data_IF_275794401296
#
_entry.id   IF_275794401296
#
_cell.length_a   1.000
_cell.length_b   1.000
_cell.length_c   1.000
_cell.angle_alpha   90.00
_cell.angle_beta   90.00
_cell.angle_gamma   90.00
#
_symmetry.space_group_name_H-M   'P 1'
#
loop_
_entity.id
_entity.type
_entity.pdbx_description
1 polymer ?
#
# COMPACT_ATOMS: atom_id res chain seq x y z
N UNK A 1 -11.64 13.74 -25.26
CA UNK A 1 -10.62 15.15 -24.76
C UNK A 1 -9.62 14.06 -24.17
N UNK A 2 -8.29 14.84 -24.68
CA UNK A 2 -7.07 13.94 -24.51
C UNK A 2 -6.69 14.53 -23.30
N UNK A 3 -5.85 13.03 -22.36
CA UNK A 3 -5.38 12.95 -21.21
C UNK A 3 -4.80 12.06 -20.86
N UNK A 4 -3.98 12.11 -19.33
CA UNK A 4 -2.55 11.30 -19.03
C UNK A 4 -3.60 10.09 -18.22
N UNK A 5 -2.79 8.50 -18.58
CA UNK A 5 -3.99 7.79 -17.39
C UNK A 5 -2.70 6.43 -17.75
N UNK A 6 -3.36 5.90 -16.27
CA UNK A 6 -2.44 4.56 -16.07
C UNK A 6 -2.82 3.31 -16.65
N UNK A 7 -2.04 3.06 -17.64
CA UNK A 7 -2.51 1.90 -18.51
C UNK A 7 -3.22 0.58 -17.93
N UNK A 8 -2.80 0.34 -17.00
CA UNK A 8 -3.56 -0.73 -16.28
C UNK A 8 -5.13 -1.07 -15.69
N UNK A 9 -5.86 0.42 -15.84
CA UNK A 9 -6.67 0.09 -15.37
C UNK A 9 -7.84 1.58 -15.71
N UNK A 10 -7.25 2.45 -16.71
CA UNK A 10 -7.42 3.34 -17.20
C UNK A 10 -8.14 5.15 -16.58
N UNK A 11 -7.23 4.70 -14.84
CA UNK A 11 -7.42 6.34 -14.29
C UNK A 11 -6.41 7.40 -14.72
N UNK A 12 -7.35 8.44 -15.12
CA UNK A 12 -6.95 9.69 -14.90
C UNK A 12 -6.21 9.93 -13.95
N UNK A 13 -4.81 10.88 -14.69
CA UNK A 13 -3.61 11.40 -13.98
C UNK A 13 -3.18 12.88 -14.13
N UNK A 14 -3.27 13.58 -13.16
CA UNK A 14 -2.18 14.97 -13.50
C UNK A 14 -1.22 15.21 -13.02
N UNK A 15 -0.76 14.06 -11.93
CA UNK A 15 0.52 13.77 -11.54
C UNK A 15 1.44 12.27 -11.26
N UNK A 16 2.19 11.72 -11.20
CA UNK A 16 2.84 10.99 -10.83
C UNK A 16 4.64 10.72 -10.74
N UNK A 17 4.52 10.21 -9.06
CA UNK A 17 5.58 10.38 -8.35
C UNK A 17 6.65 9.16 -9.23
N UNK A 18 7.71 9.42 -9.63
CA UNK A 18 8.61 8.08 -10.35
C UNK A 18 9.65 7.90 -9.10
N UNK A 19 9.81 6.62 -8.91
CA UNK A 19 10.79 6.10 -8.58
C UNK A 19 12.07 6.72 -8.90
N UNK A 20 13.35 6.35 -8.27
CA UNK A 20 14.27 6.97 -8.83
C UNK A 20 14.71 5.36 -9.59
N UNK A 21 15.14 5.37 -11.04
CA UNK A 21 15.71 4.52 -11.63
C UNK A 21 14.79 3.58 -12.44
N UNK A 22 13.76 3.44 -11.76
CA UNK A 22 11.97 2.94 -12.33
C UNK A 22 12.12 3.54 -14.51
N UNK A 23 11.65 2.35 -14.92
CA UNK A 23 11.19 3.08 -16.07
C UNK A 23 9.64 2.55 -15.56
N UNK A 24 8.89 3.49 -16.05
CA UNK A 24 7.25 3.45 -15.58
C UNK A 24 6.37 3.47 -17.04
N UNK A 25 5.86 2.74 -17.44
CA UNK A 25 4.86 3.04 -18.65
C UNK A 25 3.53 3.73 -18.49
N UNK A 26 3.51 5.02 -19.13
CA UNK A 26 2.42 5.48 -19.21
C UNK A 26 1.56 5.63 -19.96
N UNK A 27 0.05 5.99 -20.20
CA UNK A 27 -0.53 6.43 -21.31
C UNK A 27 -1.54 8.05 -21.64
N UNK A 28 -1.04 8.47 -22.95
CA UNK A 28 -1.61 9.24 -23.23
C UNK A 28 -3.02 9.13 -23.58
N UNK A 29 -3.80 9.69 -23.45
CA UNK A 29 -5.16 8.82 -23.85
C UNK A 29 -5.91 9.72 -25.34
N UNK A 30 -6.69 9.33 -26.27
CA UNK A 30 -6.94 10.00 -27.12
C UNK A 30 -6.34 10.81 -28.29
N UNK A 31 -6.80 11.38 -29.28
CA UNK A 31 -6.30 12.15 -30.10
C UNK A 31 -6.13 13.39 -30.57
N UNK A 32 -5.98 14.16 -31.61
CA UNK A 32 -6.91 15.32 -32.11
C UNK A 32 -8.00 15.16 -32.73
N UNK A 33 -9.12 16.18 -33.03
CA UNK A 33 -10.11 16.24 -33.56
C UNK A 33 -10.36 15.37 -34.87
N UNK A 34 -9.44 15.00 -35.12
CA UNK A 34 -9.23 14.10 -36.87
C UNK A 34 -8.66 12.82 -35.86
N UNK A 35 -8.51 12.40 -35.15
CA UNK A 35 -8.25 11.22 -34.43
C UNK A 35 -6.77 10.39 -35.14
N UNK A 36 -5.86 11.56 -35.18
CA UNK A 36 -4.48 11.09 -34.83
C UNK A 36 -3.62 11.39 -33.67
N UNK A 37 -2.86 10.05 -33.27
CA UNK A 37 -2.24 10.42 -32.42
C UNK A 37 -1.41 11.55 -31.56
N UNK A 38 -1.07 11.33 -30.67
CA UNK A 38 -0.34 13.08 -29.97
C UNK A 38 0.63 12.57 -30.03
N UNK A 39 1.46 12.89 -30.28
CA UNK A 39 3.09 12.94 -29.87
C UNK A 39 3.53 13.53 -28.10
N UNK A 40 4.11 12.79 -27.62
CA UNK A 40 4.27 12.39 -26.16
C UNK A 40 6.21 13.63 -26.13
N UNK A 41 6.29 14.43 -25.72
CA UNK A 41 7.87 14.30 -25.01
C UNK A 41 7.57 15.63 -23.75
N UNK A 42 8.98 15.80 -23.28
CA UNK A 42 8.87 16.40 -22.08
C UNK A 42 8.60 17.46 -22.53
N UNK A 43 8.19 18.35 -21.15
CA UNK A 43 8.18 19.84 -21.73
C UNK A 43 8.82 20.97 -21.39
N UNK A 44 10.22 20.35 -21.03
CA UNK A 44 11.78 21.19 -21.58
C UNK A 44 13.10 19.96 -21.85
N UNK A 45 14.06 20.39 -21.98
CA UNK A 45 15.24 19.26 -21.45
C UNK A 45 15.39 19.27 -20.30
N UNK A 46 15.87 17.97 -19.49
CA UNK A 46 15.76 17.77 -18.60
C UNK A 46 16.72 16.55 -17.91
N UNK A 47 18.05 17.17 -17.33
CA UNK A 47 18.86 16.19 -17.37
C UNK A 47 18.87 14.63 -16.17
N UNK A 48 19.12 13.93 -16.84
CA UNK A 48 19.01 12.31 -16.23
C UNK A 48 17.41 11.50 -16.16
N UNK A 49 16.86 12.50 -17.23
CA UNK A 49 15.05 11.95 -17.89
C UNK A 49 14.87 11.64 -19.11
N UNK A 50 15.06 10.39 -19.13
CA UNK A 50 14.30 9.71 -20.41
C UNK A 50 13.09 9.54 -20.66
N UNK A 51 12.50 9.91 -21.99
CA UNK A 51 11.10 9.43 -22.16
C UNK A 51 11.01 8.91 -23.76
N UNK A 52 10.21 7.79 -23.65
CA UNK A 52 10.72 7.39 -25.36
C UNK A 52 8.83 6.67 -25.57
N UNK A 53 8.25 7.12 -26.98
CA UNK A 53 7.27 6.73 -27.39
C UNK A 53 7.23 5.70 -27.30
N UNK A 54 6.28 4.72 -26.95
CA UNK A 54 6.62 3.41 -27.69
C UNK A 54 4.80 2.83 -29.26
N UNK A 55 5.73 2.31 -30.18
CA UNK A 55 5.57 1.89 -31.40
C UNK A 55 3.99 1.33 -31.26
N UNK A 56 3.59 0.36 -30.13
CA UNK A 56 2.85 -0.52 -29.79
C UNK A 56 0.74 -0.24 -30.31
N UNK A 57 0.49 -0.74 -31.14
CA UNK A 57 -1.18 -0.69 -31.51
C UNK A 57 -1.58 -0.14 -29.81
N UNK A 58 -2.41 0.68 -29.86
CA UNK A 58 -2.93 1.32 -28.69
C UNK A 58 -4.66 1.62 -28.94
N UNK A 59 -5.76 1.69 -28.08
CA UNK A 59 -7.01 1.30 -28.54
C UNK A 59 -7.10 3.50 -28.35
N UNK A 60 -8.09 3.67 -29.01
CA UNK A 60 -8.12 5.05 -29.87
C UNK A 60 -6.86 5.83 -30.32
N UNK A 61 -6.56 6.83 -30.44
CA UNK A 61 -5.63 7.57 -31.17
C UNK A 61 -4.28 7.73 -29.76
N UNK A 62 -4.34 6.71 -28.82
CA UNK A 62 -3.77 6.91 -27.86
C UNK A 62 -2.10 6.47 -27.88
N UNK A 63 -0.96 7.22 -27.54
CA UNK A 63 0.20 7.05 -27.18
C UNK A 63 0.53 6.29 -26.10
N UNK A 64 1.67 5.36 -26.60
CA UNK A 64 1.91 4.40 -24.76
C UNK A 64 3.51 5.18 -25.09
N UNK A 65 3.91 5.26 -23.61
CA UNK A 65 5.24 6.03 -23.37
C UNK A 65 5.87 5.24 -21.96
N UNK A 66 7.32 5.37 -22.21
CA UNK A 66 8.33 4.48 -20.99
C UNK A 66 8.77 6.07 -21.05
N UNK A 67 8.68 6.30 -19.22
CA UNK A 67 9.48 7.32 -18.74
C UNK A 67 10.36 6.76 -17.15
N UNK A 68 11.80 6.95 -17.19
CA UNK A 68 12.73 6.61 -16.55
C UNK A 68 13.58 8.64 -15.99
N UNK A 69 13.82 8.25 -14.51
CA UNK A 69 14.07 9.15 -13.94
C UNK A 69 15.45 8.62 -13.24
N UNK A 70 16.82 9.51 -13.20
CA UNK A 70 18.21 9.37 -12.88
C UNK A 70 18.70 10.35 -11.64
N UNK A 71 18.00 11.30 -11.50
CA UNK A 71 18.40 12.10 -10.45
C UNK A 71 17.08 12.63 -9.22
N UNK A 72 17.24 12.10 -8.30
CA UNK A 72 16.29 12.12 -7.17
C UNK A 72 16.08 13.98 -6.80
N UNK A 73 14.33 13.95 -6.78
CA UNK A 73 14.17 15.49 -6.93
C UNK A 73 13.65 15.96 -7.98
N UNK A 74 14.46 15.74 -9.28
CA UNK A 74 13.86 16.49 -10.68
C UNK A 74 12.66 16.33 -10.59
N UNK A 75 11.68 17.64 -10.78
CA UNK A 75 10.45 17.70 -11.55
C UNK A 75 10.21 18.30 -12.91
N UNK A 76 9.79 17.85 -13.19
CA UNK A 76 9.18 17.79 -15.43
C UNK A 76 8.04 17.64 -15.04
N UNK A 77 7.89 17.70 -17.14
CA UNK A 77 6.72 17.86 -17.51
C UNK A 77 6.71 17.06 -17.91
N UNK A 78 5.10 16.04 -18.80
CA UNK A 78 5.10 15.37 -19.93
C UNK A 78 3.93 15.66 -20.99
N UNK A 79 4.20 16.47 -22.03
CA UNK A 79 3.23 17.29 -22.25
C UNK A 79 2.72 16.23 -23.84
N UNK A 80 1.67 16.56 -24.24
CA UNK A 80 1.21 16.52 -25.58
C UNK A 80 0.55 17.24 -26.75
N UNK A 81 1.14 16.96 -27.55
CA UNK A 81 1.28 17.84 -28.92
C UNK A 81 0.58 17.52 -30.27
N UNK A 82 0.33 18.37 -31.01
CA UNK A 82 -0.09 18.05 -32.37
C UNK A 82 1.17 17.15 -33.20
N UNK A 83 0.65 16.26 -33.46
CA UNK A 83 1.57 15.57 -34.42
C UNK A 83 2.40 16.51 -35.52
N UNK A 84 4.04 16.04 -35.22
CA UNK A 84 4.82 16.74 -35.92
C UNK A 84 5.11 18.50 -35.78
N UNK A 85 4.26 19.16 -34.89
CA UNK A 85 4.38 20.21 -34.30
C UNK A 85 4.58 20.49 -32.65
N UNK A 86 5.26 22.05 -32.35
CA UNK A 86 5.35 22.50 -30.86
C UNK A 86 4.14 22.07 -30.62
N UNK A 87 2.70 22.35 -31.07
CA UNK A 87 1.67 22.71 -30.84
C UNK A 87 1.10 22.07 -28.93
N UNK A 88 0.81 23.04 -28.13
CA UNK A 88 0.40 21.90 -26.84
C UNK A 88 -1.21 21.74 -27.18
N UNK A 89 -1.92 20.42 -26.44
CA UNK A 89 -2.88 19.86 -26.99
C UNK A 89 -3.56 19.21 -25.64
N UNK A 90 -3.16 19.21 -24.96
CA UNK A 90 -3.43 18.91 -22.82
C UNK A 90 -2.58 19.74 -21.83
N UNK A 91 -2.97 19.41 -20.86
CA UNK A 91 -2.39 20.25 -19.64
C UNK A 91 -1.43 18.74 -20.08
N UNK A 92 -0.14 19.37 -19.21
CA UNK A 92 1.15 18.58 -18.65
C UNK A 92 0.86 17.47 -17.42
N UNK A 93 1.46 16.45 -17.27
CA UNK A 93 1.41 15.37 -16.61
C UNK A 93 2.65 15.65 -15.90
N UNK A 94 2.34 16.44 -14.18
CA UNK A 94 3.56 16.52 -13.56
C UNK A 94 4.40 15.21 -13.12
N UNK A 95 5.33 15.62 -13.25
CA UNK A 95 6.47 14.47 -12.52
C UNK A 95 7.09 14.78 -12.10
N UNK A 96 7.79 13.96 -10.48
CA UNK A 96 8.66 14.15 -9.69
C UNK A 96 9.45 12.73 -9.44
N UNK A 97 10.90 12.93 -9.85
CA UNK A 97 11.59 11.54 -9.84
C UNK A 97 11.91 11.87 -8.17
N UNK A 98 11.82 10.59 -7.88
CA UNK A 98 11.27 10.23 -5.95
C UNK A 98 13.21 9.60 -5.50
N UNK A 99 13.37 9.10 -3.99
CA UNK A 99 14.07 8.26 -3.80
C UNK A 99 14.06 6.93 -4.64
N UNK A 100 15.10 6.01 -4.17
CA UNK A 100 15.71 4.76 -4.26
C UNK A 100 14.32 4.09 -3.60
N UNK A 101 13.39 3.08 -3.89
CA UNK A 101 12.60 2.36 -3.34
C UNK A 101 13.09 1.08 -2.03
N UNK A 102 13.40 1.48 -0.67
CA UNK A 102 13.59 0.55 0.24
C UNK A 102 12.74 -0.44 0.98
N UNK A 103 13.21 -1.21 1.65
CA UNK A 103 11.84 -1.80 2.94
C UNK A 103 12.19 -0.71 3.91
N UNK A 104 10.90 -0.32 5.08
CA UNK A 104 10.79 -0.18 6.06
C UNK A 104 12.57 -0.26 6.63
N UNK A 105 12.93 0.42 7.72
CA UNK A 105 14.27 -0.10 8.46
C UNK A 105 14.34 -1.57 9.00
N UNK A 106 15.05 -2.42 8.71
CA UNK A 106 14.65 -3.77 9.98
C UNK A 106 14.03 -4.75 9.06
N UNK A 107 13.10 -4.30 8.07
CA UNK A 107 12.43 -5.26 7.68
C UNK A 107 13.21 -6.16 6.39
N UNK A 108 13.07 -7.46 6.52
CA UNK A 108 12.93 -8.56 5.55
C UNK A 108 12.22 -8.35 4.42
N UNK A 109 11.08 -8.28 4.91
CA UNK A 109 10.15 -8.08 3.80
C UNK A 109 9.05 -6.78 3.95
N UNK A 110 8.96 -5.93 2.89
CA UNK A 110 8.04 -5.35 2.97
C UNK A 110 6.98 -4.75 1.58
N UNK A 111 5.77 -5.67 1.47
CA UNK A 111 5.09 -5.60 0.01
C UNK A 111 4.60 -4.01 0.14
N UNK A 112 4.64 -3.18 1.02
CA UNK A 112 4.60 -1.76 0.34
C UNK A 112 5.58 -1.22 -0.34
N UNK A 113 6.68 -1.31 0.18
CA UNK A 113 7.99 -0.87 -0.29
C UNK A 113 8.48 -1.59 -1.94
N UNK A 114 8.28 -3.06 -2.23
CA UNK A 114 7.84 -3.43 -3.48
C UNK A 114 7.09 -2.92 -4.38
N UNK A 115 5.86 -2.28 -3.94
CA UNK A 115 4.88 -1.61 -5.03
C UNK A 115 5.86 -0.13 -5.85
N UNK A 116 6.41 0.19 -4.87
CA UNK A 116 7.66 1.09 -5.49
C UNK A 116 8.51 0.77 -6.52
N UNK A 117 9.20 -0.41 -5.77
CA UNK A 117 10.39 -1.12 -6.23
C UNK A 117 10.22 -1.83 -7.56
N UNK A 118 9.37 -2.91 -7.55
CA UNK A 118 8.80 -3.89 -8.24
C UNK A 118 7.57 -3.87 -9.18
N UNK A 119 7.04 -2.99 -8.75
CA UNK A 119 5.07 -2.43 -8.94
C UNK A 119 4.89 -1.90 -10.47
N UNK A 120 3.81 -2.18 -10.98
CA UNK A 120 3.46 -1.45 -12.50
C UNK A 120 2.98 -0.14 -12.22
N UNK A 121 2.71 0.27 -12.88
CA UNK A 121 2.69 2.19 -13.06
C UNK A 121 1.46 2.52 -12.12
N UNK A 122 0.27 1.46 -12.43
CA UNK A 122 -0.61 1.33 -11.04
C UNK A 122 -0.36 1.07 -9.41
N UNK A 123 0.50 -0.08 -9.25
CA UNK A 123 1.20 -0.39 -8.02
C UNK A 123 1.67 1.27 -7.42
N UNK A 124 2.34 1.90 -7.96
CA UNK A 124 3.52 2.74 -8.15
C UNK A 124 2.81 3.89 -7.83
N UNK A 125 1.56 4.51 -8.08
CA UNK A 125 0.57 5.26 -8.28
C UNK A 125 0.07 5.25 -6.43
N UNK A 126 -0.73 3.70 -6.70
CA UNK A 126 -1.35 3.07 -5.66
C UNK A 126 -0.57 3.59 -4.30
N UNK A 127 1.25 3.53 -4.23
CA UNK A 127 1.80 3.15 -3.02
C UNK A 127 2.13 4.84 -2.91
N UNK A 128 1.94 5.87 -3.87
CA UNK A 128 1.85 7.23 -3.49
C UNK A 128 0.71 7.86 -3.11
N UNK A 129 -0.18 6.92 -2.92
CA UNK A 129 -1.64 7.77 -2.72
C UNK A 129 -1.85 7.16 -0.94
N UNK A 130 -0.94 5.53 -1.04
CA UNK A 130 -1.03 5.12 0.77
C UNK A 130 -0.28 6.16 1.32
N UNK A 131 1.03 6.70 0.76
CA UNK A 131 1.64 7.94 1.71
C UNK A 131 1.38 9.27 1.79
N UNK A 132 0.56 9.44 0.45
CA UNK A 132 0.34 10.89 0.35
C UNK A 132 -1.18 11.61 0.48
N UNK A 133 -1.63 11.13 0.71
CA UNK A 133 -3.44 10.91 0.65
C UNK A 133 -4.10 11.56 1.99
N UNK A 134 -4.65 12.28 2.31
CA UNK A 134 -5.56 13.11 3.10
C UNK A 134 -5.59 11.29 4.05
N UNK A 135 -5.23 11.92 5.35
CA UNK A 135 -5.82 10.51 7.11
C UNK A 135 -7.38 10.82 6.84
N UNK A 136 -8.37 10.32 5.69
CA UNK A 136 -9.58 10.98 6.31
C UNK A 136 -10.69 9.66 5.73
N UNK A 137 -11.66 9.39 5.22
CA UNK A 137 -12.32 8.39 5.09
C UNK A 137 -12.27 8.33 3.43
N UNK A 138 -11.50 9.11 2.31
CA UNK A 138 -11.22 9.00 1.05
C UNK A 138 -10.21 8.41 0.89
N UNK A 139 -9.35 8.39 1.62
CA UNK A 139 -8.20 7.37 2.12
C UNK A 139 -8.31 5.95 1.41
N UNK A 140 -7.52 5.77 0.33
CA UNK A 140 -7.02 4.20 -0.12
C UNK A 140 -7.32 2.87 1.05
N UNK A 141 -6.53 3.46 2.04
CA UNK A 141 -6.56 2.20 3.38
C UNK A 141 -8.46 2.42 4.01
N UNK A 142 -8.81 3.92 3.61
CA UNK A 142 -10.08 3.12 5.28
C UNK A 142 -11.25 2.80 4.41
N UNK A 143 -12.05 2.52 5.61
CA UNK A 143 -12.86 1.93 5.57
C UNK A 143 -14.05 3.17 5.61
N UNK A 144 -15.39 2.32 5.66
CA UNK A 144 -16.20 3.40 5.77
C UNK A 144 -16.62 3.03 7.25
N UNK A 145 -16.57 4.47 8.01
CA UNK A 145 -17.06 4.37 8.99
C UNK A 145 -18.30 4.72 9.95
N UNK A 146 -19.32 5.00 8.62
CA UNK A 146 -20.56 6.01 8.91
C UNK A 146 -21.84 4.58 9.32
N UNK A 147 -22.03 4.69 10.79
CA UNK A 147 -22.98 3.97 11.23
C UNK A 147 -24.04 2.67 10.65
N UNK A 148 -23.47 1.59 10.76
CA UNK A 148 -24.34 0.60 10.13
C UNK A 148 -23.21 -0.18 9.07
N UNK A 149 -21.91 0.40 8.46
CA UNK A 149 -21.18 0.02 7.71
C UNK A 149 -20.06 -0.36 7.96
N UNK A 150 -19.54 -0.54 9.41
CA UNK A 150 -18.68 -0.97 9.72
C UNK A 150 -17.79 -2.26 9.23
N UNK A 151 -16.73 -1.96 7.79
CA UNK A 151 -16.32 -3.54 7.01
C UNK A 151 -14.72 -3.66 7.55
N UNK A 152 -14.37 -3.37 8.82
CA UNK A 152 -12.93 -3.69 8.51
C UNK A 152 -12.40 -4.93 8.23
N UNK A 153 -13.37 -5.88 8.39
CA UNK A 153 -12.90 -6.89 7.79
C UNK A 153 -12.44 -7.10 6.33
N UNK A 154 -13.68 -6.69 5.43
CA UNK A 154 -13.87 -7.21 4.13
C UNK A 154 -12.97 -6.09 3.49
N UNK A 155 -12.44 -4.84 4.14
CA UNK A 155 -11.39 -3.63 3.44
C UNK A 155 -10.10 -4.37 3.87
N UNK A 156 -9.68 -5.30 4.77
CA UNK A 156 -9.21 -5.60 5.05
C UNK A 156 -8.49 -6.84 4.18
N UNK A 157 -9.58 -7.97 3.98
CA UNK A 157 -9.60 -8.94 2.91
C UNK A 157 -9.33 -7.84 1.09
N UNK A 158 -10.01 -7.03 1.38
CA UNK A 158 -10.11 -6.33 -0.23
C UNK A 158 -8.39 -5.92 -0.53
N UNK A 159 -7.48 -5.41 0.29
CA UNK A 159 -6.16 -5.02 0.42
C UNK A 159 -5.77 -6.19 -0.88
N UNK A 160 -5.61 -7.09 -0.54
CA UNK A 160 -4.82 -8.24 -1.70
C UNK A 160 -5.06 -7.63 -3.04
N UNK A 161 -6.04 -7.92 -3.86
CA UNK A 161 -6.72 -7.71 -4.82
C UNK A 161 -6.46 -6.25 -4.76
N UNK A 162 -7.12 -5.55 -4.60
CA UNK A 162 -6.39 -3.53 -4.96
C UNK A 162 -5.26 -3.22 -5.17
N UNK A 163 -4.48 -3.76 -3.91
CA UNK A 163 -2.88 -3.26 -4.21
C UNK A 163 -1.97 -4.16 -4.27
N UNK A 164 -1.72 -5.12 -4.02
CA UNK A 164 -0.66 -6.12 -4.26
C UNK A 164 -1.20 -6.53 -5.44
N UNK A 165 -2.52 -7.38 -5.94
CA UNK A 165 -3.04 -8.12 -7.29
C UNK A 165 -2.64 -9.43 -6.94
N UNK A 166 -2.64 -9.69 -5.61
CA UNK A 166 -2.83 -11.29 -5.12
C UNK A 166 -3.62 -11.02 -4.22
N UNK A 167 -4.86 -12.09 -4.17
CA UNK A 167 -5.89 -12.05 -2.70
C UNK A 167 -4.82 -12.43 -1.17
N UNK A 168 -5.47 -11.36 -0.57
CA UNK A 168 -5.40 -11.87 0.63
C UNK A 168 -5.41 -13.07 1.54
N UNK A 169 -4.57 -13.71 2.21
CA UNK A 169 -5.06 -14.87 2.96
C UNK A 169 -5.55 -14.57 4.05
N UNK A 170 -7.11 -15.36 4.11
CA UNK A 170 -7.93 -14.84 5.05
C UNK A 170 -8.30 -16.24 6.35
N UNK A 171 -7.62 -17.44 5.74
CA UNK A 171 -7.82 -18.41 7.30
C UNK A 171 -7.55 -17.61 8.59
N UNK A 172 -7.86 -18.40 9.32
CA UNK A 172 -8.11 -18.25 10.72
C UNK A 172 -8.10 -19.55 11.71
N UNK A 173 -7.26 -19.59 12.30
CA UNK A 173 -6.89 -20.72 13.60
C UNK A 173 -7.09 -19.70 14.92
N UNK A 174 -7.21 -20.26 15.88
CA UNK A 174 -6.96 -19.06 17.12
C UNK A 174 -6.38 -19.57 18.06
N UNK A 175 -4.97 -18.54 18.11
CA UNK A 175 -3.94 -18.65 18.71
C UNK A 175 -4.45 -18.93 20.70
N UNK A 176 -4.92 -18.07 21.28
CA UNK A 176 -5.32 -17.74 22.49
C UNK A 176 -5.67 -19.25 23.36
N UNK A 177 -5.51 -19.49 24.76
CA UNK A 177 -5.74 -20.58 25.35
C UNK A 177 -7.39 -19.68 26.03
N UNK A 178 -8.32 -20.32 26.49
CA UNK A 178 -9.19 -20.08 26.95
C UNK A 178 -9.26 -18.75 28.01
N UNK A 179 -9.50 -17.88 27.70
CA UNK A 179 -9.46 -16.52 28.69
C UNK A 179 -9.91 -16.76 30.42
N UNK A 180 -9.17 -16.21 31.00
CA UNK A 180 -9.13 -16.61 32.78
C UNK A 180 -10.06 -15.13 32.95
N UNK A 181 -10.29 -14.26 31.85
CA UNK A 181 -11.03 -12.80 32.21
C UNK A 181 -11.79 -12.33 30.64
N UNK A 182 -12.22 -11.16 31.04
CA UNK A 182 -12.57 -10.20 29.98
C UNK A 182 -11.33 -9.41 29.49
N UNK A 183 -10.41 -9.21 30.54
CA UNK A 183 -8.60 -8.21 29.98
C UNK A 183 -7.69 -8.70 29.25
N UNK A 184 -7.76 -7.82 28.20
CA UNK A 184 -6.84 -8.23 27.09
C UNK A 184 -5.42 -8.41 28.14
N UNK A 185 -4.76 -7.79 29.17
CA UNK A 185 -3.96 -7.88 29.92
C UNK A 185 -3.77 -9.62 30.53
N UNK A 186 -4.73 -10.07 30.87
CA UNK A 186 -4.89 -11.72 30.75
C UNK A 186 -4.73 -12.70 29.85
N UNK A 187 -4.89 -12.05 28.78
CA UNK A 187 -5.03 -13.45 27.27
C UNK A 187 -3.59 -13.71 27.44
N UNK A 188 -3.56 -14.87 27.76
CA UNK A 188 -2.33 -16.12 26.99
C UNK A 188 -2.30 -16.94 26.22
N UNK A 189 -1.37 -17.46 25.30
CA UNK A 189 -1.85 -17.94 23.83
C UNK A 189 -0.87 -19.13 23.99
N UNK A 190 -1.01 -20.11 23.11
CA UNK A 190 -0.52 -21.30 23.08
C UNK A 190 0.82 -21.30 21.97
N UNK A 191 1.48 -21.08 22.66
CA UNK A 191 3.21 -20.59 22.25
C UNK A 191 3.57 -21.85 20.73
N UNK A 192 3.37 -22.93 20.64
CA UNK A 192 2.98 -23.59 19.69
C UNK A 192 2.42 -23.23 18.39
N UNK A 193 0.99 -22.76 18.66
CA UNK A 193 0.06 -22.36 17.89
C UNK A 193 0.88 -21.00 17.27
N UNK A 194 1.72 -19.94 17.90
CA UNK A 194 1.67 -19.09 17.78
C UNK A 194 3.04 -18.99 16.78
N UNK A 195 4.34 -19.93 17.09
CA UNK A 195 5.35 -20.18 16.16
C UNK A 195 5.04 -20.70 15.59
N UNK A 196 3.91 -21.32 14.76
CA UNK A 196 3.38 -22.22 13.59
C UNK A 196 2.99 -20.76 12.89
N UNK A 197 1.69 -20.09 13.46
CA UNK A 197 1.46 -18.69 12.61
C UNK A 197 2.30 -17.88 12.56
N UNK A 198 2.96 -17.30 13.32
CA UNK A 198 4.37 -16.43 12.70
C UNK A 198 4.86 -17.23 11.12
N UNK A 199 5.31 -18.27 11.38
CA UNK A 199 6.06 -18.82 10.80
C UNK A 199 5.58 -18.81 9.38
N UNK A 200 4.25 -18.90 9.39
CA UNK A 200 2.90 -19.51 8.44
C UNK A 200 2.78 -18.00 7.81
N UNK A 201 3.09 -16.97 8.66
CA UNK A 201 2.37 -15.54 7.99
C UNK A 201 3.89 -14.81 7.24
N UNK A 202 4.98 -15.55 7.71
CA UNK A 202 6.51 -15.04 6.82
C UNK A 202 6.35 -15.47 6.04
N UNK A 203 6.19 -16.76 5.43
CA UNK A 203 5.83 -17.99 4.60
C UNK A 203 5.26 -16.99 3.09
N UNK A 204 3.66 -16.45 4.11
CA UNK A 204 2.99 -15.85 2.82
C UNK A 204 3.34 -14.83 2.70
N UNK A 205 4.21 -13.92 3.38
CA UNK A 205 4.70 -12.54 2.76
C UNK A 205 5.67 -12.37 2.06
N UNK A 206 6.49 -13.41 2.32
CA UNK A 206 7.77 -14.27 1.06
C UNK A 206 7.46 -13.97 -0.05
N UNK A 207 6.19 -14.51 -0.56
CA UNK A 207 5.98 -15.24 -1.57
C UNK A 207 4.29 -13.85 -2.26
N UNK A 208 4.59 -13.06 -1.81
CA UNK A 208 4.12 -11.40 -1.76
C UNK A 208 2.43 -11.60 -1.40
N UNK A 209 1.96 -12.40 -0.40
CA UNK A 209 1.00 -12.67 -0.14
C UNK A 209 0.45 -11.84 1.23
N UNK A 210 -0.86 -10.85 1.24
CA UNK A 210 -0.66 -10.66 2.77
C UNK A 210 -1.42 -10.85 3.47
N UNK A 211 -1.24 -10.98 4.84
CA UNK A 211 -2.05 -11.37 5.32
C UNK A 211 -3.20 -11.19 6.35
N UNK A 212 -4.62 -10.86 6.30
CA UNK A 212 -5.28 -10.62 7.61
C UNK A 212 -5.02 -11.51 8.62
N UNK A 213 -5.22 -10.54 9.83
CA UNK A 213 -5.55 -10.90 11.23
C UNK A 213 -6.41 -10.59 12.08
N UNK A 214 -7.06 -11.15 12.77
CA UNK A 214 -8.04 -10.95 13.75
C UNK A 214 -7.64 -10.38 15.22
N UNK A 215 -7.78 -9.32 15.87
CA UNK A 215 -7.38 -8.77 16.99
C UNK A 215 -8.76 -8.31 17.61
N UNK A 216 -8.46 -7.98 19.56
CA UNK A 216 -9.04 -6.98 19.99
C UNK A 216 -8.07 -5.65 20.50
N UNK A 217 -8.78 -4.81 20.40
CA UNK A 217 -7.98 -3.66 20.96
C UNK A 217 -8.61 -3.15 22.45
N UNK A 218 -10.03 -3.75 23.15
CA UNK A 218 -10.69 -3.11 24.38
C UNK A 218 -10.42 -4.53 25.02
N UNK A 219 -10.92 -4.29 26.30
CA UNK A 219 -11.29 -4.64 27.79
C UNK A 219 -12.86 -5.25 27.12
N UNK A 220 -13.68 -6.16 27.80
CA UNK A 220 -14.50 -6.86 27.89
C UNK A 220 -15.06 -7.69 26.28
N UNK A 221 -14.01 -7.72 25.98
CA UNK A 221 -13.96 -8.70 24.60
C UNK A 221 -14.54 -10.33 24.89
N UNK A 222 -15.22 -10.59 23.90
CA UNK A 222 -15.86 -12.22 23.93
C UNK A 222 -15.03 -13.03 23.43
N UNK A 223 -14.77 -14.26 23.97
CA UNK A 223 -13.76 -15.07 23.66
C UNK A 223 -14.40 -16.03 22.55
N UNK A 224 -15.00 -15.34 21.86
CA UNK A 224 -16.22 -16.27 20.57
C UNK A 224 -15.07 -15.26 19.32
N UNK A 225 -15.13 -16.13 18.06
CA UNK A 225 -14.76 -15.27 17.06
C UNK A 225 -16.19 -14.75 16.76
N UNK A 226 -16.85 -13.68 16.77
CA UNK A 226 -18.01 -12.70 16.35
C UNK A 226 -18.04 -11.10 16.42
N UNK A 227 -18.38 -10.51 15.11
CA UNK A 227 -18.44 -9.69 15.30
C UNK A 227 -18.56 -8.82 16.28
N UNK A 228 -17.21 -7.73 17.36
CA UNK A 228 -17.44 -6.95 18.48
C UNK A 228 -16.84 -5.64 17.76
N UNK A 229 -17.03 -4.19 18.70
CA UNK A 229 -16.82 -3.09 18.68
C UNK A 229 -15.50 -3.69 18.94
N UNK A 230 -15.11 -4.08 20.03
CA UNK A 230 -13.68 -4.88 20.33
C UNK A 230 -12.75 -5.06 19.96
N UNK A 231 -13.61 -5.77 18.44
CA UNK A 231 -12.36 -6.74 17.77
C UNK A 231 -11.92 -5.70 16.76
N UNK A 232 -11.21 -6.04 15.52
CA UNK A 232 -10.82 -5.48 14.34
C UNK A 232 -9.69 -5.98 13.76
N UNK A 233 -10.03 -5.85 12.25
CA UNK A 233 -8.92 -6.82 11.33
C UNK A 233 -8.02 -5.93 10.89
N UNK A 234 -6.73 -6.17 10.86
CA UNK A 234 -5.72 -5.68 10.38
C UNK A 234 -4.84 -6.42 9.25
N UNK A 235 -4.07 -5.92 7.91
CA UNK A 235 -3.62 -6.55 6.76
C UNK A 235 -1.97 -6.62 7.42
N UNK A 236 -1.26 -7.70 7.95
CA UNK A 236 0.29 -8.03 7.72
C UNK A 236 0.31 -7.75 6.34
N UNK A 237 1.49 -6.59 5.81
CA UNK A 237 2.46 -6.32 5.10
C UNK A 237 3.62 -6.47 4.76
N UNK A 238 4.19 -7.07 6.00
CA UNK A 238 5.58 -7.18 5.87
C UNK A 238 6.24 -7.66 7.35
N UNK A 239 7.09 -8.18 7.49
CA UNK A 239 8.15 -8.66 8.53
C UNK A 239 9.36 -8.04 8.72
N UNK A 240 9.76 -7.93 9.84
CA UNK A 240 11.65 -8.39 10.71
C UNK A 240 11.44 -9.76 11.27
N UNK A 241 12.95 -9.87 12.36
CA UNK A 241 12.97 -10.88 13.16
C UNK A 241 11.87 -11.11 14.26
N UNK A 242 11.34 -9.85 14.64
CA UNK A 242 10.42 -10.02 16.26
C UNK A 242 8.85 -9.05 15.85
N UNK A 243 9.16 -7.97 14.63
CA UNK A 243 8.08 -7.80 14.08
C UNK A 243 7.23 -7.73 12.92
N UNK A 244 5.83 -7.67 12.73
CA UNK A 244 5.22 -7.32 11.29
C UNK A 244 4.32 -5.85 11.37
N UNK A 245 4.61 -5.36 10.20
CA UNK A 245 4.13 -4.31 9.42
C UNK A 245 2.61 -4.45 8.95
N UNK A 246 2.00 -3.92 9.53
CA UNK A 246 0.34 -3.60 9.37
C UNK A 246 -0.21 -2.40 8.65
N UNK A 247 -1.38 -2.98 7.67
CA UNK A 247 -2.39 -1.84 7.34
C UNK A 247 -3.49 -2.20 7.92
N UNK A 248 -4.08 -0.84 8.70
CA UNK A 248 -4.85 -0.69 9.40
C UNK A 248 -6.09 -0.18 8.56
N UNK A 249 -7.41 -0.55 8.44
CA UNK A 249 -8.27 -0.04 7.47
C UNK A 249 -9.08 1.03 8.54
N UNK A 250 -8.80 1.09 9.49
CA UNK A 250 -9.15 2.41 10.34
C UNK A 250 -8.35 3.54 10.70
N UNK A 251 -9.14 4.99 10.11
CA UNK A 251 -8.45 5.83 10.05
C UNK A 251 -7.85 6.50 11.47
N UNK A 252 -6.54 6.93 11.41
CA UNK A 252 -5.88 7.09 13.15
C UNK A 252 -5.96 5.70 14.12
N UNK A 253 -6.69 4.59 13.66
CA UNK A 253 -6.05 3.06 14.58
C UNK A 253 -4.73 2.81 15.03
N UNK A 254 -3.73 2.92 13.87
CA UNK A 254 -2.44 2.76 13.81
C UNK A 254 -1.55 3.83 13.78
N UNK A 255 -0.76 4.12 14.15
CA UNK A 255 0.21 4.87 13.53
C UNK A 255 1.55 4.80 13.60
N UNK A 256 2.28 4.94 12.38
CA UNK A 256 3.84 4.78 12.13
C UNK A 256 4.51 5.96 11.32
N UNK A 257 5.76 5.74 11.89
CA UNK A 257 6.92 6.91 10.79
C UNK A 257 7.42 5.80 10.05
N UNK A 258 6.73 6.09 8.87
CA UNK A 258 7.06 4.78 7.91
C UNK A 258 8.30 5.10 7.00
N UNK A 259 9.48 4.67 7.10
CA UNK A 259 10.68 5.35 6.31
C UNK A 259 11.43 3.85 4.86
N UNK A 260 9.96 3.33 4.80
CA UNK A 260 10.39 2.57 3.80
C UNK A 260 9.78 3.05 2.26
N UNK A 261 9.66 2.90 0.86
CA UNK A 261 9.78 3.53 -0.47
C UNK A 261 10.61 3.89 -0.77
N UNK A 262 10.26 5.10 -1.51
CA UNK A 262 11.00 5.91 -2.04
C UNK A 262 10.52 7.34 -1.48
N UNK A 263 10.10 7.47 -0.42
CA UNK A 263 9.76 9.18 0.41
C UNK A 263 10.73 9.27 1.41
N UNK A 264 11.36 10.29 2.10
CA UNK A 264 11.61 10.59 3.22
C UNK A 264 10.12 9.86 4.43
N UNK A 265 11.32 9.54 5.68
CA UNK A 265 9.83 9.28 6.47
C UNK A 265 8.64 10.56 6.54
N UNK A 266 7.55 9.28 6.71
CA UNK A 266 6.53 9.71 6.59
C UNK A 266 5.54 9.42 7.57
N UNK A 267 4.71 10.28 8.74
CA UNK A 267 3.81 9.35 9.20
C UNK A 267 2.83 9.05 8.35
N UNK A 268 2.38 7.82 8.84
CA UNK A 268 1.17 7.71 8.53
C UNK A 268 0.02 6.56 9.20
N UNK A 269 -1.26 7.37 9.44
CA UNK A 269 -2.26 7.23 10.34
C UNK A 269 -3.35 5.72 9.81
N UNK A 270 -2.60 4.95 9.13
CA UNK A 270 -2.72 3.84 8.49
C UNK A 270 -2.20 2.50 8.59
N UNK A 271 -0.72 3.08 8.95
CA UNK A 271 -0.07 1.87 9.11
C UNK A 271 -0.03 1.64 10.59
N UNK A 272 0.91 0.48 10.63
CA UNK A 272 1.17 0.08 12.40
C UNK A 272 2.40 -0.85 12.26
N UNK A 273 2.80 -1.12 13.66
CA UNK A 273 3.71 -2.39 14.26
C UNK A 273 3.12 -3.35 14.74
N UNK A 274 2.83 -4.75 14.41
CA UNK A 274 3.03 -5.79 15.56
C UNK A 274 3.95 -6.17 16.16
N UNK A 275 4.26 -6.27 17.68
CA UNK A 275 5.63 -7.09 17.55
C UNK A 275 5.25 -8.16 18.88
N UNK A 276 6.35 -9.13 19.09
CA UNK A 276 6.04 -10.35 19.30
C UNK A 276 7.74 -10.74 20.10
N UNK A 277 7.58 -11.27 21.26
CA UNK A 277 9.01 -11.69 21.73
C UNK A 277 9.05 -13.13 21.42
N UNK A 278 10.34 -13.62 21.05
CA UNK A 278 10.30 -15.02 21.07
C UNK A 278 10.43 -15.89 21.45
N UNK A 279 11.34 -15.43 22.83
CA UNK A 279 11.18 -16.26 23.99
C UNK A 279 10.10 -16.13 25.00
N UNK A 280 9.06 -15.31 24.78
CA UNK A 280 7.95 -15.09 25.32
C UNK A 280 6.60 -15.36 24.78
N UNK A 281 6.80 -16.06 23.89
CA UNK A 281 5.50 -16.37 22.49
C UNK A 281 4.14 -16.72 23.49
N UNK A 282 3.90 -16.81 24.83
CA UNK A 282 3.01 -16.69 25.59
C UNK A 282 2.21 -15.55 25.79
N UNK A 283 2.66 -14.17 25.80
CA UNK A 283 2.80 -12.95 25.24
C UNK A 283 1.73 -12.77 24.15
N UNK A 284 1.84 -13.49 23.61
CA UNK A 284 1.35 -13.00 21.78
C UNK A 284 2.00 -11.95 20.73
N UNK A 285 0.87 -12.04 20.14
CA UNK A 285 1.65 -10.61 19.02
C UNK A 285 0.42 -9.23 19.08
N UNK A 286 1.19 -8.47 19.56
CA UNK A 286 0.83 -7.07 19.69
C UNK A 286 1.16 -5.73 19.50
N UNK A 287 0.41 -4.89 19.82
CA UNK A 287 0.95 -3.66 20.09
C UNK A 287 2.53 -3.35 20.71
N UNK A 288 3.16 -2.04 19.68
CA UNK A 288 4.46 -2.52 20.54
C UNK A 288 4.24 -1.33 21.87
N UNK A 289 5.05 -1.18 22.98
CA UNK A 289 5.05 -0.15 23.89
C UNK A 289 5.37 1.04 23.66
N UNK A 290 4.08 1.79 23.74
CA UNK A 290 4.50 3.25 23.28
C UNK A 290 3.80 3.52 21.82
N UNK A 291 3.29 2.34 21.12
CA UNK A 291 2.42 2.93 19.50
C UNK A 291 1.42 4.19 20.22
N UNK A 292 2.26 4.64 18.66
CA UNK A 292 1.46 5.99 18.49
C UNK A 292 -0.15 6.40 17.98
N UNK A 293 -0.87 5.19 17.54
CA UNK A 293 -2.67 5.08 17.32
C UNK A 293 -3.22 4.79 18.27
N UNK A 294 -4.41 5.33 17.81
CA UNK A 294 -5.62 5.34 19.17
C UNK A 294 -5.88 3.83 19.67
N UNK A 295 -5.57 2.53 18.93
CA UNK A 295 -5.78 1.37 19.43
C UNK A 295 -4.09 0.69 19.96
N UNK A 296 -5.03 -0.05 20.99
CA UNK A 296 -3.45 -1.07 21.52
C UNK A 296 -4.09 -2.50 20.78
N UNK A 297 -3.67 -3.59 20.44
CA UNK A 297 -3.96 -4.68 19.39
C UNK A 297 -3.02 -5.71 20.43
N UNK A 298 -4.10 -6.71 20.24
CA UNK A 298 -3.35 -8.18 20.40
C UNK A 298 -4.04 -9.29 19.69
N UNK A 299 -3.82 -10.02 18.55
CA UNK A 299 -3.35 -10.70 17.34
C UNK A 299 -4.21 -12.07 18.40
N UNK A 300 -5.49 -12.35 17.90
CA UNK A 300 -6.36 -13.47 18.46
C UNK A 300 -6.33 -14.59 17.48
N UNK A 301 -6.47 -14.78 16.21
CA UNK A 301 -6.78 -15.22 15.23
C UNK A 301 -5.41 -15.21 13.97
N UNK A 302 -5.24 -15.71 13.09
CA UNK A 302 -4.03 -15.68 12.17
C UNK A 302 -4.00 -16.98 11.54
N UNK A 303 -3.48 -17.33 10.15
CA UNK A 303 -3.49 -18.49 9.47
C UNK A 303 -2.39 -19.93 10.35
#
# INVERSE_FOLDING_TARGET
MANFKIPENGRDISSFDLPLDRTIRLLQWGGDPQGNRLDVALDRSVAGVTLTALSAKQPAASTLFEVKGTAIGTTFGVAAYLPGTTQRYSKDLKMRVCGEPVNQLGYTVDLIAQLAANGSAKQVYLYSRILSDPSDSTHILSQNTTAGQYNCGDVAAGYGTKIFTKPTHTAYFTYYLPPQSDKMADLRFNANRLKLGIAKIKTMLDKGTPVRVWLIHHDGFKPIIQGDTRTHFLTIVGYSATKFLCLDPWPGGSELDYQGGMYAKTRNAFMGELEFDPVRLELGIGSPAGSLGAHSYKVIAGP
#
